data_IF_484833818891
#
_entry.id   IF_484833818891
#
_cell.length_a   1.000
_cell.length_b   1.000
_cell.length_c   1.000
_cell.angle_alpha   90.00
_cell.angle_beta   90.00
_cell.angle_gamma   90.00
#
_symmetry.space_group_name_H-M   'P 1'
#
loop_
_entity.id
_entity.type
_entity.pdbx_description
1 polymer ?
#
# COMPACT_ATOMS: atom_id res chain seq x y z
N UNK A 1 -24.21 24.58 12.33
CA UNK A 1 -22.32 24.54 12.61
C UNK A 1 -22.28 25.67 14.19
N UNK A 2 -23.07 26.48 14.65
CA UNK A 2 -22.99 27.49 15.51
C UNK A 2 -23.17 26.59 16.95
N UNK A 3 -24.70 25.71 16.40
CA UNK A 3 -24.95 24.75 17.34
C UNK A 3 -24.19 23.93 18.40
N UNK A 4 -23.12 23.10 16.92
CA UNK A 4 -22.65 21.94 17.36
C UNK A 4 -21.66 22.04 17.81
N UNK A 5 -20.85 23.93 17.86
CA UNK A 5 -19.72 24.16 18.69
C UNK A 5 -20.02 24.03 20.20
N UNK A 6 -20.99 24.23 20.75
CA UNK A 6 -20.98 24.01 22.27
C UNK A 6 -22.20 22.57 22.51
N UNK A 7 -21.70 21.27 21.68
CA UNK A 7 -22.01 20.30 22.26
C UNK A 7 -20.86 19.61 22.46
N UNK A 8 -20.72 18.83 23.74
CA UNK A 8 -19.75 18.19 24.21
C UNK A 8 -19.52 16.80 23.50
N UNK A 9 -17.93 16.32 23.22
CA UNK A 9 -17.76 15.26 22.82
C UNK A 9 -18.26 13.93 22.98
N UNK A 10 -19.24 13.50 22.11
CA UNK A 10 -19.33 11.93 22.33
C UNK A 10 -18.37 11.01 22.54
N UNK A 11 -18.74 10.42 23.48
CA UNK A 11 -17.21 9.56 24.19
C UNK A 11 -17.39 8.17 23.50
N UNK A 12 -18.50 7.83 23.10
CA UNK A 12 -18.62 6.67 22.23
C UNK A 12 -18.21 6.44 20.38
N UNK A 13 -18.39 7.49 20.52
CA UNK A 13 -17.80 8.26 18.83
C UNK A 13 -16.40 8.23 18.50
N UNK A 14 -15.80 8.80 20.01
CA UNK A 14 -14.35 8.47 19.93
C UNK A 14 -13.76 6.92 20.58
N UNK A 15 -14.38 6.61 21.27
CA UNK A 15 -13.98 5.30 21.24
C UNK A 15 -14.08 4.38 20.08
N UNK A 16 -14.82 4.49 19.73
CA UNK A 16 -14.89 4.22 18.01
C UNK A 16 -13.81 4.48 17.33
N UNK A 17 -13.88 5.80 16.79
CA UNK A 17 -12.33 6.06 16.08
C UNK A 17 -11.26 5.47 16.59
N UNK A 18 -10.48 5.63 18.03
CA UNK A 18 -9.55 4.64 18.19
C UNK A 18 -9.64 3.22 18.13
N UNK A 19 -10.87 2.28 18.26
CA UNK A 19 -10.90 1.48 17.62
C UNK A 19 -10.36 1.34 16.31
N UNK A 20 -11.10 1.97 15.42
CA UNK A 20 -10.37 2.14 13.97
C UNK A 20 -9.34 2.51 13.80
N UNK A 21 -8.67 3.56 14.59
CA UNK A 21 -7.19 3.37 14.83
C UNK A 21 -6.39 2.05 14.66
N UNK A 22 -6.68 1.73 15.82
CA UNK A 22 -6.08 0.47 16.41
C UNK A 22 -5.94 -1.08 15.01
N UNK A 23 -7.09 -0.92 14.47
CA UNK A 23 -7.27 -1.89 13.26
C UNK A 23 -6.73 -1.72 12.31
N UNK A 24 -6.40 -0.02 12.07
CA UNK A 24 -5.68 0.33 10.63
C UNK A 24 -4.29 -0.06 10.85
N UNK A 25 -3.91 0.22 12.24
CA UNK A 25 -2.45 0.58 12.57
C UNK A 25 -1.44 -1.17 12.94
N UNK A 26 -2.74 -2.09 13.52
CA UNK A 26 -2.37 -3.44 13.64
C UNK A 26 -2.74 -4.24 12.42
N UNK A 27 -3.20 -3.84 11.21
CA UNK A 27 -3.07 -4.80 10.06
C UNK A 27 -1.74 -4.93 9.06
N UNK A 28 -0.85 -3.90 9.09
CA UNK A 28 0.76 -4.10 8.63
C UNK A 28 1.53 -3.21 9.54
N UNK A 29 3.10 -4.16 9.22
CA UNK A 29 3.92 -3.84 10.17
C UNK A 29 4.66 -2.60 10.06
N UNK A 30 4.55 -2.32 8.78
CA UNK A 30 5.32 -1.52 8.08
C UNK A 30 4.57 0.00 8.47
N UNK A 31 2.83 0.06 8.17
CA UNK A 31 2.47 0.85 8.12
C UNK A 31 2.39 1.18 9.79
N UNK A 32 2.18 0.49 10.99
CA UNK A 32 2.61 0.85 12.21
C UNK A 32 4.12 1.18 12.71
N UNK A 33 5.09 0.09 12.21
CA UNK A 33 6.32 1.10 12.27
C UNK A 33 6.39 2.33 11.97
N UNK A 34 6.01 2.81 10.98
CA UNK A 34 6.16 4.51 10.56
C UNK A 34 5.50 5.43 11.25
N UNK A 35 4.16 5.35 11.73
CA UNK A 35 3.49 6.02 11.99
C UNK A 35 3.28 5.95 13.86
N UNK A 36 3.36 4.94 14.54
CA UNK A 36 3.16 4.54 15.49
C UNK A 36 4.71 4.53 16.87
N UNK A 37 5.24 5.58 17.11
CA UNK A 37 5.94 5.71 18.11
C UNK A 37 6.58 4.34 18.96
N UNK A 38 5.19 4.19 20.28
CA UNK A 38 5.21 3.29 21.17
C UNK A 38 4.30 2.73 20.68
N UNK A 39 3.77 1.49 20.09
CA UNK A 39 2.86 0.79 20.17
C UNK A 39 2.68 -0.21 21.71
N UNK A 40 3.69 -0.56 21.92
CA UNK A 40 3.28 -1.54 23.45
C UNK A 40 2.75 -0.08 24.29
N UNK A 41 3.29 0.94 24.55
CA UNK A 41 2.23 2.25 25.47
C UNK A 41 1.45 2.03 24.95
N UNK A 42 0.61 2.23 23.76
CA UNK A 42 -0.79 2.20 23.27
C UNK A 42 -1.65 1.03 23.13
N UNK A 43 -0.81 -0.37 23.54
CA UNK A 43 -1.66 -1.51 23.78
C UNK A 43 -1.79 -2.18 22.45
N UNK A 44 -1.56 -1.51 21.02
CA UNK A 44 -1.56 -1.85 19.91
C UNK A 44 -0.87 -3.68 19.85
N UNK A 45 -1.60 -4.47 19.06
CA UNK A 45 -0.76 -5.38 18.79
C UNK A 45 0.08 -5.74 17.81
N UNK A 46 1.47 -6.49 17.75
CA UNK A 46 2.14 -6.15 16.70
C UNK A 46 1.89 -6.38 15.97
N UNK A 47 2.30 -6.29 14.49
CA UNK A 47 1.89 -7.73 13.46
C UNK A 47 2.53 -8.29 12.51
N UNK A 48 2.48 -8.91 12.30
CA UNK A 48 3.47 -9.68 11.36
C UNK A 48 4.62 -9.28 11.08
N UNK A 49 5.49 -9.54 11.14
CA UNK A 49 7.27 -8.69 10.67
C UNK A 49 7.04 -8.61 9.08
N UNK A 50 7.02 -7.69 8.00
CA UNK A 50 7.14 -7.94 6.95
C UNK A 50 6.64 -7.00 6.05
N UNK A 51 6.56 -7.03 4.70
CA UNK A 51 5.85 -6.12 3.44
C UNK A 51 4.64 -6.29 3.77
N UNK A 52 3.71 -7.39 4.36
CA UNK A 52 2.34 -7.76 4.19
C UNK A 52 2.32 -8.37 3.47
N UNK A 53 0.44 -9.24 2.84
CA UNK A 53 0.43 -9.80 1.33
C UNK A 53 0.03 -9.17 0.10
N UNK A 54 0.05 -9.28 -0.83
CA UNK A 54 -0.89 -8.84 -2.04
C UNK A 54 -1.73 -9.88 -2.38
N UNK A 55 -2.77 -9.33 -2.72
CA UNK A 55 -4.13 -10.04 -2.90
C UNK A 55 -4.38 -9.70 -4.00
N UNK A 56 -4.55 -10.36 -4.94
CA UNK A 56 -5.14 -10.08 -6.38
C UNK A 56 -6.61 -9.90 -6.48
N UNK A 57 -6.97 -8.92 -7.21
CA UNK A 57 -8.44 -8.56 -7.43
C UNK A 57 -9.02 -8.03 -5.79
N UNK A 58 -10.66 -8.43 -5.70
CA UNK A 58 -11.09 -8.11 -4.28
C UNK A 58 -10.70 -8.91 -3.02
N UNK A 59 -9.83 -8.15 -2.34
CA UNK A 59 -10.29 -8.61 -0.73
C UNK A 59 -11.11 -8.97 -0.57
N UNK A 60 -11.88 -9.76 0.00
CA UNK A 60 -13.08 -10.05 0.20
C UNK A 60 -12.99 -9.47 1.93
N UNK A 61 -11.70 -10.26 2.35
CA UNK A 61 -11.75 -10.24 4.15
C UNK A 61 -11.70 -7.99 4.07
N UNK A 62 -11.11 -7.71 3.77
CA UNK A 62 -10.50 -5.99 4.15
C UNK A 62 -11.89 -5.24 3.43
N UNK A 63 -12.55 -5.91 2.55
CA UNK A 63 -14.01 -5.34 2.25
C UNK A 63 -15.11 -5.02 2.98
N UNK A 64 -15.51 -6.41 3.54
CA UNK A 64 -16.21 -6.70 4.68
C UNK A 64 -16.00 -6.29 5.94
N UNK A 65 -14.70 -6.46 6.05
CA UNK A 65 -14.63 -4.90 7.39
C UNK A 65 -14.60 -3.46 6.93
N UNK A 66 -13.84 -3.16 5.83
CA UNK A 66 -14.45 -1.96 5.68
C UNK A 66 -15.96 -1.50 5.92
N UNK A 67 -16.96 -2.52 5.30
CA UNK A 67 -18.02 -2.12 5.15
C UNK A 67 -18.93 -2.30 6.30
N UNK A 68 -18.58 -3.19 7.20
CA UNK A 68 -18.79 -2.99 8.50
C UNK A 68 -18.45 -1.89 9.45
N UNK A 69 -17.10 -1.21 9.10
CA UNK A 69 -17.23 0.10 9.71
C UNK A 69 -17.61 1.25 9.20
N UNK A 70 -18.00 1.07 8.03
CA UNK A 70 -19.12 2.27 7.49
C UNK A 70 -20.50 2.05 7.94
N UNK A 71 -20.77 0.60 7.71
CA UNK A 71 -22.10 0.54 8.96
C UNK A 71 -21.81 0.79 10.18
N UNK A 72 -21.20 1.02 10.69
CA UNK A 72 -21.02 1.34 12.53
C UNK A 72 -20.76 2.88 12.53
N UNK A 73 -20.14 3.40 11.76
CA UNK A 73 -19.70 5.18 11.56
C UNK A 73 -21.49 5.04 11.06
N UNK A 74 -21.65 4.73 10.41
CA UNK A 74 -23.27 5.44 10.01
C UNK A 74 -24.32 4.80 10.69
N UNK A 75 -24.13 4.14 12.16
CA UNK A 75 -25.00 4.01 13.07
C UNK A 75 -25.08 5.94 13.98
N UNK A 76 -24.48 6.67 14.32
CA UNK A 76 -24.36 7.59 14.68
C UNK A 76 -24.57 8.73 14.33
N UNK A 77 -25.72 9.66 15.13
CA UNK A 77 -26.42 10.55 14.85
C UNK A 77 -25.15 11.62 14.68
N UNK A 78 -25.46 11.95 13.25
CA UNK A 78 -24.37 12.88 12.65
C UNK A 78 -24.87 14.38 13.49
N UNK A 79 -25.99 15.01 13.61
CA UNK A 79 -26.89 16.21 14.16
C UNK A 79 -26.19 16.20 15.91
N UNK A 80 -26.03 15.46 16.60
CA UNK A 80 -25.75 15.38 18.00
C UNK A 80 -24.07 15.20 18.44
N UNK A 81 -23.11 14.91 17.33
CA UNK A 81 -21.97 14.90 17.38
C UNK A 81 -21.30 16.66 17.64
N UNK A 82 -20.24 16.75 18.14
CA UNK A 82 -19.66 18.24 18.40
C UNK A 82 -18.99 18.58 16.90
N UNK A 83 -18.56 19.44 16.92
CA UNK A 83 -18.42 19.96 15.42
C UNK A 83 -16.92 19.34 15.12
N UNK A 84 -15.91 18.87 16.07
CA UNK A 84 -14.91 18.58 15.72
C UNK A 84 -15.36 16.96 15.69
N UNK A 85 -16.38 16.59 15.96
CA UNK A 85 -16.53 15.11 15.70
C UNK A 85 -17.21 15.04 14.21
N UNK A 86 -17.98 16.26 13.84
CA UNK A 86 -18.65 15.99 12.47
C UNK A 86 -17.20 15.96 11.63
N UNK A 87 -16.42 16.83 11.79
CA UNK A 87 -15.16 16.66 10.62
C UNK A 87 -14.83 15.59 10.88
N UNK A 88 -14.36 14.51 11.88
CA UNK A 88 -13.71 13.47 11.97
C UNK A 88 -14.77 12.31 11.27
N UNK A 89 -16.16 12.36 11.46
CA UNK A 89 -16.69 11.70 10.69
C UNK A 89 -16.81 11.76 9.21
N UNK A 90 -17.16 12.94 8.83
CA UNK A 90 -16.91 13.08 7.50
C UNK A 90 -15.81 12.99 6.56
N UNK A 91 -14.54 13.13 7.39
CA UNK A 91 -13.08 12.49 6.75
C UNK A 91 -13.45 11.23 6.68
N UNK A 92 -13.67 10.16 7.86
CA UNK A 92 -13.89 8.81 7.82
C UNK A 92 -14.57 8.40 6.92
N UNK A 93 -16.14 9.09 7.12
CA UNK A 93 -16.87 8.32 5.80
C UNK A 93 -16.47 8.94 4.71
N UNK A 94 -15.43 9.53 3.94
CA UNK A 94 -15.27 9.74 2.86
C UNK A 94 -13.87 8.51 2.49
N UNK A 95 -12.98 8.41 3.84
CA UNK A 95 -11.72 7.89 3.57
C UNK A 95 -12.75 5.67 3.74
N UNK A 96 -13.22 5.82 4.16
CA UNK A 96 -13.81 4.14 4.05
C UNK A 96 -14.67 3.80 2.37
N UNK A 97 -15.77 5.05 2.22
CA UNK A 97 -15.98 4.74 0.89
C UNK A 97 -14.85 4.77 -0.39
N UNK A 98 -13.67 5.50 -0.43
CA UNK A 98 -12.37 5.33 -1.09
C UNK A 98 -11.47 4.28 -0.93
N UNK A 99 -11.79 3.52 0.39
CA UNK A 99 -11.34 2.36 0.13
C UNK A 99 -12.26 1.34 -0.10
N UNK A 100 -13.04 1.51 -0.12
CA UNK A 100 -14.47 0.19 -0.46
C UNK A 100 -14.01 0.20 -2.13
N UNK A 101 -14.16 1.40 -2.70
CA UNK A 101 -14.21 1.41 -3.92
C UNK A 101 -12.68 1.40 -4.51
N UNK A 102 -11.86 1.48 -4.14
CA UNK A 102 -9.92 1.02 -4.15
C UNK A 102 -9.96 -0.60 -4.20
N UNK A 103 -10.77 -1.44 -3.56
CA UNK A 103 -10.74 -2.67 -2.98
C UNK A 103 -11.22 -3.14 -4.44
N UNK A 104 -12.42 -2.79 -4.96
CA UNK A 104 -13.12 -3.44 -5.73
C UNK A 104 -12.34 -2.89 -7.18
N UNK A 105 -11.83 -1.99 -6.91
CA UNK A 105 -11.16 -1.55 -8.35
C UNK A 105 -9.55 -2.57 -8.40
N UNK A 106 -8.94 -2.58 -7.62
CA UNK A 106 -7.77 -2.90 -7.51
C UNK A 106 -6.93 -4.00 -8.37
N UNK A 107 -7.48 -4.75 -8.71
CA UNK A 107 -6.97 -5.52 -9.92
C UNK A 107 -6.86 -4.72 -11.06
N UNK A 108 -6.98 -3.92 -11.55
CA UNK A 108 -6.80 -2.76 -12.65
C UNK A 108 -5.70 -2.46 -12.41
N UNK A 109 -4.93 -1.82 -10.85
CA UNK A 109 -3.76 -1.46 -10.77
C UNK A 109 -2.50 -1.83 -10.86
N UNK A 110 -2.03 -1.85 -11.96
CA UNK A 110 -0.71 -2.09 -12.54
C UNK A 110 -0.04 -2.37 -11.83
N UNK A 111 0.54 -3.76 -10.85
CA UNK A 111 1.82 -3.48 -9.93
C UNK A 111 3.03 -3.29 -10.49
N UNK A 112 3.37 -3.24 -11.72
CA UNK A 112 4.48 -2.46 -12.29
C UNK A 112 4.71 -1.82 -12.92
N UNK A 113 4.25 -0.05 -12.48
CA UNK A 113 3.80 0.79 -13.20
C UNK A 113 4.56 2.19 -12.85
N UNK A 114 4.79 2.97 -13.39
CA UNK A 114 5.54 4.14 -12.74
C UNK A 114 4.40 4.83 -11.48
N UNK A 115 3.18 4.46 -11.58
CA UNK A 115 2.07 5.06 -10.14
C UNK A 115 2.45 4.17 -8.76
N UNK A 116 2.60 3.05 -9.20
CA UNK A 116 3.18 1.95 -8.40
C UNK A 116 4.68 1.97 -7.53
N UNK A 117 5.16 2.14 -8.67
CA UNK A 117 7.00 2.51 -8.24
C UNK A 117 7.47 1.22 -7.31
N UNK A 118 6.85 -0.40 -7.44
CA UNK A 118 6.79 -1.17 -6.87
C UNK A 118 8.51 -1.63 -5.92
N UNK A 119 9.49 -1.69 -6.88
CA UNK A 119 11.20 -1.46 -6.52
C UNK A 119 11.40 -0.30 -5.86
N UNK A 120 11.20 0.84 -6.12
CA UNK A 120 11.41 1.84 -5.53
C UNK A 120 11.11 2.13 -4.04
N UNK A 121 9.90 1.44 -4.19
CA UNK A 121 8.89 1.35 -2.79
C UNK A 121 9.42 0.41 -1.96
N UNK A 122 9.57 -0.78 -2.49
CA UNK A 122 10.59 -1.62 -1.65
C UNK A 122 11.86 -1.24 -0.58
N UNK A 123 12.92 -0.15 -1.94
CA UNK A 123 14.29 0.10 -1.30
C UNK A 123 14.15 1.20 -0.05
N UNK A 124 13.10 1.96 -0.73
CA UNK A 124 12.87 3.36 -0.23
C UNK A 124 12.26 2.83 1.41
N UNK A 125 11.28 1.57 1.67
CA UNK A 125 10.92 1.73 3.01
C UNK A 125 12.28 0.49 3.66
N UNK A 126 13.07 0.32 2.77
CA UNK A 126 14.10 -0.37 3.56
C UNK A 126 15.14 0.69 3.89
N UNK A 127 15.11 1.78 3.73
CA UNK A 127 16.21 3.33 3.75
C UNK A 127 15.79 3.70 4.71
N UNK A 128 14.35 3.94 4.87
CA UNK A 128 13.67 4.55 6.00
C UNK A 128 13.18 4.33 7.05
N UNK A 129 13.49 2.72 7.10
CA UNK A 129 13.45 1.74 8.35
C UNK A 129 14.14 2.74 9.70
N UNK A 130 13.80 3.21 10.42
CA UNK A 130 14.81 3.57 11.93
C UNK A 130 14.43 2.46 12.92
N UNK A 131 15.57 2.23 13.25
CA UNK A 131 15.83 1.47 14.26
C UNK A 131 15.93 1.77 15.67
N UNK A 132 15.13 1.78 16.60
CA UNK A 132 15.23 2.13 18.13
C UNK A 132 16.23 1.42 19.09
N UNK A 133 16.30 0.58 18.80
CA UNK A 133 15.98 -0.50 19.49
C UNK A 133 16.62 -2.42 19.18
N UNK A 134 17.97 -3.24 20.46
CA UNK A 134 17.16 -4.51 19.41
C UNK A 134 16.00 -4.92 19.03
N UNK A 135 14.75 -5.00 19.43
CA UNK A 135 13.81 -5.42 18.78
C UNK A 135 13.28 -5.19 17.10
N UNK A 136 14.00 -3.57 17.40
CA UNK A 136 13.79 -3.12 15.99
C UNK A 136 14.75 -3.25 15.23
N UNK A 137 15.77 -3.82 15.42
CA UNK A 137 16.89 -3.90 14.50
C UNK A 137 16.98 -5.68 14.26
N UNK A 138 16.11 -6.46 15.09
CA UNK A 138 15.54 -7.91 14.20
C UNK A 138 14.64 -7.72 13.12
N UNK A 139 13.76 -6.93 13.52
CA UNK A 139 12.91 -6.52 13.34
C UNK A 139 13.20 -6.29 11.10
N UNK A 140 13.99 -5.40 11.72
CA UNK A 140 14.42 -4.96 9.91
C UNK A 140 14.81 -5.93 9.68
N UNK A 141 15.76 -7.03 10.02
CA UNK A 141 16.51 -8.09 9.31
C UNK A 141 15.07 -9.12 8.74
N UNK A 142 14.07 -9.35 9.68
CA UNK A 142 13.08 -10.00 9.44
C UNK A 142 12.63 -8.88 8.01
N UNK A 143 12.53 -8.05 7.92
CA UNK A 143 12.06 -7.15 6.55
C UNK A 143 12.80 -7.84 5.26
N UNK A 144 13.90 -7.31 5.69
CA UNK A 144 15.02 -7.75 4.19
C UNK A 144 14.68 -9.05 4.21
N UNK A 145 14.69 -10.28 5.34
CA UNK A 145 14.42 -11.50 4.41
C UNK A 145 12.78 -11.57 3.82
N UNK A 146 11.87 -11.10 3.85
CA UNK A 146 10.47 -10.46 3.70
C UNK A 146 10.61 -10.45 2.12
N UNK A 147 11.41 -9.72 1.53
CA UNK A 147 11.34 -8.92 0.19
C UNK A 147 11.66 -10.14 -0.76
N UNK A 148 11.98 -11.41 -0.80
CA UNK A 148 12.10 -12.56 -1.68
C UNK A 148 10.29 -12.68 -1.41
N UNK A 149 9.96 -12.65 -1.10
CA UNK A 149 8.51 -13.20 -0.59
C UNK A 149 7.84 -12.16 -1.27
N UNK A 150 7.53 -10.79 -0.86
CA UNK A 150 6.70 -9.97 -1.40
C UNK A 150 7.64 -9.91 -2.95
N UNK A 151 8.46 -10.16 -3.51
CA UNK A 151 8.68 -9.84 -4.72
C UNK A 151 7.72 -11.11 -5.55
N UNK A 152 8.16 -12.20 -5.40
CA UNK A 152 7.49 -13.21 -5.61
C UNK A 152 5.85 -13.50 -5.68
N UNK A 153 4.75 -12.52 -4.57
CA UNK A 153 3.57 -12.52 -4.27
C UNK A 153 3.38 -11.40 -5.64
N UNK A 154 4.20 -10.28 -6.01
CA UNK A 154 4.36 -9.29 -6.84
C UNK A 154 4.07 -10.03 -8.58
N UNK A 155 4.71 -11.00 -8.86
CA UNK A 155 5.19 -11.76 -9.75
C UNK A 155 3.71 -12.44 -9.59
N UNK A 156 3.24 -13.38 -9.03
CA UNK A 156 2.10 -13.69 -8.86
C UNK A 156 0.35 -13.19 -9.03
N UNK A 157 0.61 -11.99 -8.92
CA UNK A 157 -0.19 -10.82 -9.18
C UNK A 157 -0.23 -10.54 -10.36
N UNK A 158 0.69 -10.09 -10.80
CA UNK A 158 1.06 -9.41 -12.21
C UNK A 158 0.58 -10.63 -13.53
N UNK A 159 1.13 -12.43 -13.09
CA UNK A 159 0.49 -13.19 -13.52
C UNK A 159 -1.52 -13.40 -13.57
N UNK A 160 -1.55 -13.23 -12.58
CA UNK A 160 -3.11 -12.98 -12.73
C UNK A 160 -3.77 -11.87 -13.55
N UNK A 161 -3.23 -11.09 -13.11
CA UNK A 161 -3.15 -9.32 -14.21
C UNK A 161 -3.02 -10.10 -15.59
N UNK A 162 -2.16 -10.53 -16.37
CA UNK A 162 -2.04 -10.87 -17.27
C UNK A 162 -3.02 -11.99 -17.74
N UNK A 163 -3.16 -12.78 -17.14
CA UNK A 163 -4.50 -14.37 -17.58
C UNK A 163 -5.95 -13.48 -17.53
N UNK A 164 -6.02 -12.21 -16.91
CA UNK A 164 -7.46 -10.73 -17.49
C UNK A 164 -7.21 -10.28 -18.36
N UNK A 165 -6.12 -10.37 -19.33
CA UNK A 165 -5.85 -9.76 -20.24
C UNK A 165 -4.99 -7.99 -19.70
N UNK A 166 -4.87 -7.91 -18.55
CA UNK A 166 -4.30 -7.00 -18.54
C UNK A 166 -2.55 -7.00 -18.04
N UNK A 167 -2.34 -5.68 -18.99
CA UNK A 167 -0.79 -6.02 -19.58
C UNK A 167 0.15 -4.60 -19.16
N UNK A 168 1.17 -4.62 -18.90
CA UNK A 168 2.01 -3.24 -18.46
C UNK A 168 2.61 -2.44 -20.02
N UNK A 169 2.68 -1.76 -20.17
CA UNK A 169 3.38 -1.40 -21.68
C UNK A 169 4.53 -1.45 -21.62
N UNK A 170 5.22 -1.15 -22.66
CA UNK A 170 7.05 -1.77 -22.64
C UNK A 170 7.79 -0.55 -22.12
N UNK A 171 7.22 0.51 -22.33
CA UNK A 171 7.52 1.93 -21.36
C UNK A 171 7.90 1.72 -19.93
N UNK A 172 6.69 1.45 -19.50
CA UNK A 172 6.06 0.73 -17.68
C UNK A 172 7.58 -0.44 -17.53
N UNK A 173 7.79 -1.17 -18.16
CA UNK A 173 8.58 -2.36 -18.43
C UNK A 173 9.75 -1.36 -18.31
N UNK A 174 10.27 -0.64 -19.10
CA UNK A 174 11.29 -0.28 -19.29
C UNK A 174 11.36 0.61 -18.16
N UNK A 175 11.46 1.33 -17.16
CA UNK A 175 11.47 2.46 -16.19
C UNK A 175 12.03 1.20 -15.10
N UNK A 176 10.55 0.45 -14.79
CA UNK A 176 11.08 -0.27 -13.73
C UNK A 176 12.26 -1.36 -13.87
N UNK A 177 12.45 -1.75 -15.40
CA UNK A 177 13.96 -2.66 -15.06
C UNK A 177 14.51 -1.81 -15.22
N UNK A 178 15.15 -0.78 -15.52
CA UNK A 178 15.80 0.74 -16.02
C UNK A 178 16.52 0.52 -13.95
N UNK A 179 15.16 0.70 -13.23
CA UNK A 179 15.78 0.83 -11.44
C UNK A 179 16.45 -0.47 -11.33
N UNK A 180 15.79 -1.42 -11.73
CA UNK A 180 16.58 -2.86 -11.24
C UNK A 180 17.71 -3.02 -11.87
N UNK A 181 18.02 -2.63 -12.57
CA UNK A 181 19.31 -3.17 -13.39
C UNK A 181 20.58 -2.06 -12.27
N UNK A 182 20.10 -0.75 -12.16
CA UNK A 182 21.19 0.04 -11.63
C UNK A 182 21.03 -0.71 -9.81
N UNK A 183 20.26 -1.37 -9.26
CA UNK A 183 19.90 -2.04 -7.91
C UNK A 183 21.09 -3.37 -8.59
N UNK A 184 20.96 -3.70 -9.01
CA UNK A 184 21.67 -5.31 -9.36
C UNK A 184 23.07 -4.79 -9.45
N UNK A 185 23.71 -3.63 -10.06
CA UNK A 185 24.76 -3.15 -10.83
C UNK A 185 26.02 -2.79 -9.50
N UNK A 186 25.08 -2.56 -8.84
CA UNK A 186 25.43 -1.67 -7.77
C UNK A 186 26.07 -2.93 -6.14
N UNK A 187 25.39 -4.31 -6.50
CA UNK A 187 24.62 -5.25 -5.59
C UNK A 187 24.50 -4.83 -4.39
N UNK A 188 23.59 -4.02 -4.58
CA UNK A 188 22.62 -3.53 -3.57
C UNK A 188 23.13 -2.27 -2.89
N UNK A 189 24.03 -1.81 -2.81
CA UNK A 189 25.23 -1.38 -1.89
C UNK A 189 24.25 0.22 -1.46
N UNK A 190 23.39 0.67 -2.13
CA UNK A 190 22.68 1.85 -1.49
C UNK A 190 21.96 1.15 -0.17
N UNK A 191 21.25 0.34 -0.27
CA UNK A 191 20.95 -0.19 0.76
C UNK A 191 21.99 -0.46 2.44
N UNK A 192 22.36 -1.23 2.08
CA UNK A 192 23.32 -1.72 2.84
C UNK A 192 24.72 -0.55 3.41
N UNK A 193 25.13 0.01 2.85
CA UNK A 193 25.62 1.11 3.03
C UNK A 193 25.16 2.07 3.70
N UNK A 194 24.07 2.17 3.70
CA UNK A 194 23.08 3.27 4.58
C UNK A 194 23.11 2.81 6.09
N UNK A 195 23.40 1.51 6.28
CA UNK A 195 23.13 1.06 7.42
C UNK A 195 24.86 0.37 8.38
N UNK A 196 25.97 1.56 7.41
CA UNK A 196 27.04 0.92 8.15
C UNK A 196 27.80 1.50 9.04
N UNK A 197 27.06 2.19 9.92
CA UNK A 197 27.22 2.56 11.38
C UNK A 197 26.32 1.77 12.28
N UNK A 198 25.82 0.75 12.13
CA UNK A 198 25.23 -0.01 12.91
C UNK A 198 25.65 -1.14 13.26
N UNK A 199 25.81 -2.26 14.73
CA UNK A 199 26.16 -3.27 14.37
C UNK A 199 26.09 -4.32 13.84
N UNK A 200 24.38 -4.11 13.17
CA UNK A 200 23.96 -5.23 12.18
C UNK A 200 24.54 -5.03 10.77
N UNK A 201 25.07 -4.40 10.18
CA UNK A 201 25.78 -3.64 9.35
C UNK A 201 26.47 -5.23 8.34
N UNK A 202 27.00 -6.36 8.79
CA UNK A 202 27.56 -7.81 8.53
C UNK A 202 26.03 -8.21 7.92
N UNK A 203 25.39 -8.29 8.47
CA UNK A 203 24.16 -9.16 8.12
C UNK A 203 23.05 -8.87 6.98
N UNK A 204 22.96 -7.49 7.44
CA UNK A 204 22.38 -6.67 6.29
C UNK A 204 22.73 -6.77 5.22
N UNK A 205 24.25 -6.74 4.94
CA UNK A 205 25.00 -6.73 3.52
C UNK A 205 24.91 -7.98 3.22
N UNK A 206 24.84 -9.70 4.38
CA UNK A 206 24.96 -10.88 3.72
C UNK A 206 23.87 -10.96 3.15
N UNK A 207 22.05 -10.57 3.62
CA UNK A 207 20.89 -11.06 3.44
C UNK A 207 20.99 -10.11 2.10
N UNK A 208 21.23 -8.68 1.67
CA UNK A 208 20.68 -7.73 0.38
C UNK A 208 21.69 -8.60 0.04
N UNK A 209 23.16 -8.98 -0.12
CA UNK A 209 23.70 -9.78 -1.54
C UNK A 209 23.16 -10.68 -2.20
N UNK A 210 22.26 -11.72 -0.81
CA UNK A 210 22.54 -13.06 -1.48
C UNK A 210 20.98 -13.34 -1.57
N UNK A 211 20.27 -12.44 -1.04
CA UNK A 211 18.46 -12.96 -1.09
C UNK A 211 17.80 -12.12 -1.70
N UNK A 212 18.32 -10.66 -1.30
CA UNK A 212 17.39 -9.55 -1.98
C UNK A 212 17.73 -9.04 -3.26
N UNK A 213 18.85 -9.03 -3.76
CA UNK A 213 19.46 -8.79 -5.21
C UNK A 213 19.13 -10.72 -5.53
N UNK A 214 19.35 -11.54 -5.53
CA UNK A 214 18.90 -12.34 -6.45
C UNK A 214 17.66 -12.48 -6.89
N UNK A 215 16.70 -12.18 -5.06
CA UNK A 215 15.23 -11.91 -5.98
C UNK A 215 14.85 -10.15 -6.83
N UNK A 216 15.56 -9.68 -6.81
CA UNK A 216 15.36 -8.59 -8.15
C UNK A 216 15.89 -9.26 -9.38
N UNK A 217 16.89 -10.06 -9.54
CA UNK A 217 17.75 -11.00 -10.47
C UNK A 217 15.79 -11.41 -11.01
N UNK A 218 15.24 -12.58 -10.19
CA UNK A 218 13.87 -13.31 -10.58
C UNK A 218 13.03 -12.33 -11.05
N UNK A 219 12.59 -10.81 -10.78
CA UNK A 219 11.61 -9.98 -10.75
C UNK A 219 11.61 -9.30 -12.39
N UNK A 220 13.08 -9.27 -12.32
CA UNK A 220 13.72 -8.86 -14.18
C UNK A 220 13.40 -9.63 -15.07
N UNK A 221 13.47 -10.56 -14.82
CA UNK A 221 13.89 -12.15 -15.20
C UNK A 221 12.43 -12.24 -16.17
N UNK A 222 11.47 -12.22 -15.02
CA UNK A 222 10.25 -12.22 -15.34
C UNK A 222 9.55 -10.82 -16.14
N UNK A 223 9.65 -9.64 -15.80
CA UNK A 223 9.50 -8.53 -16.50
C UNK A 223 10.19 -8.57 -17.84
N UNK A 224 10.83 -9.14 -18.36
CA UNK A 224 11.55 -9.03 -19.59
C UNK A 224 10.29 -10.56 -20.53
N UNK A 225 10.01 -11.20 -19.53
CA UNK A 225 8.78 -12.13 -20.34
C UNK A 225 7.98 -11.50 -20.70
N UNK A 226 7.19 -10.09 -20.15
CA UNK A 226 6.14 -9.15 -20.67
C UNK A 226 5.95 -8.38 -21.51
N UNK A 227 7.19 -8.03 -22.11
CA UNK A 227 7.46 -6.99 -23.05
C UNK A 227 6.71 -7.74 -24.77
N UNK A 228 6.12 -6.49 -25.55
CA UNK A 228 5.45 -6.92 -26.32
C UNK A 228 3.65 -7.69 -26.49
N UNK A 229 3.35 -7.90 -25.13
CA UNK A 229 2.25 -8.31 -25.00
C UNK A 229 1.06 -7.53 -25.16
N UNK A 230 1.13 -6.38 -24.81
CA UNK A 230 0.15 -5.13 -24.90
C UNK A 230 0.18 -5.30 -26.07
N UNK A 231 -1.28 -4.72 -26.41
CA UNK A 231 -1.85 -4.50 -27.78
C UNK A 231 -2.01 -2.89 -27.60
N UNK A 232 -1.46 -2.12 -28.41
CA UNK A 232 -1.84 -0.85 -28.76
C UNK A 232 -3.02 -0.05 -28.45
N UNK A 233 -4.08 -1.15 -29.21
CA UNK A 233 -5.72 -0.46 -28.88
C UNK A 233 -5.71 -0.85 -27.58
N UNK A 234 -5.34 -1.23 -26.86
CA UNK A 234 -5.88 -1.50 -25.26
C UNK A 234 -5.05 -0.76 -24.16
N UNK A 235 -4.15 0.35 -24.62
CA UNK A 235 -3.13 1.02 -23.47
C UNK A 235 -4.18 1.66 -22.75
N UNK A 236 -5.29 2.26 -23.21
CA UNK A 236 -6.17 3.22 -22.24
C UNK A 236 -6.90 2.29 -21.45
N UNK A 237 -7.19 2.60 -19.93
CA UNK A 237 -7.86 1.75 -19.01
C UNK A 237 -9.10 1.78 -19.67
N UNK A 238 -9.60 2.80 -20.05
CA UNK A 238 -11.48 2.96 -20.73
C UNK A 238 -11.91 2.11 -21.99
N UNK A 239 -10.01 1.58 -22.62
CA UNK A 239 -10.39 0.11 -23.48
C UNK A 239 -10.62 -1.11 -23.25
N UNK A 240 -10.43 -1.31 -21.39
CA UNK A 240 -10.76 -2.55 -21.08
C UNK A 240 -11.91 -2.57 -20.59
N UNK A 241 -12.53 -3.87 -20.70
CA UNK A 241 -14.13 -4.20 -19.63
C UNK A 241 -13.93 -3.78 -18.52
N UNK A 242 -15.03 -2.84 -18.37
CA UNK A 242 -14.88 -2.08 -16.91
C UNK A 242 -14.38 -1.39 -16.09
N UNK A 243 -12.64 -1.06 -16.93
CA UNK A 243 -12.10 -0.12 -16.94
C UNK A 243 -12.91 1.61 -17.10
N UNK A 244 -13.70 1.81 -18.09
CA UNK A 244 -14.48 2.69 -18.14
C UNK A 244 -14.59 3.22 -16.66
N UNK A 245 -15.93 2.17 -15.46
CA UNK A 245 -16.22 2.79 -14.53
C UNK A 245 -14.80 3.22 -13.37
N UNK A 246 -13.72 2.57 -13.57
CA UNK A 246 -12.12 2.88 -12.81
C UNK A 246 -12.21 3.91 -13.12
N UNK A 247 -11.96 4.28 -14.84
CA UNK A 247 -11.19 5.50 -14.84
C UNK A 247 -11.99 6.78 -14.51
N UNK A 248 -13.22 6.46 -14.56
CA UNK A 248 -14.39 7.70 -13.88
C UNK A 248 -14.56 7.93 -12.44
N UNK A 249 -14.58 6.74 -12.01
CA UNK A 249 -14.02 6.19 -10.18
C UNK A 249 -12.51 7.35 -10.01
N UNK A 250 -11.19 7.10 -10.63
CA UNK A 250 -10.11 7.85 -10.42
C UNK A 250 -10.40 9.55 -11.09
N UNK A 251 -10.93 9.67 -11.74
CA UNK A 251 -11.21 11.38 -12.07
C UNK A 251 -11.84 12.32 -10.79
N UNK A 252 -13.09 11.09 -10.59
CA UNK A 252 -14.03 11.56 -9.28
C UNK A 252 -13.40 12.10 -7.86
N UNK A 253 -12.78 11.14 -7.96
CA UNK A 253 -12.21 10.95 -6.25
C UNK A 253 -10.37 11.96 -6.68
N UNK A 254 -10.30 11.96 -7.67
CA UNK A 254 -8.88 13.05 -7.51
C UNK A 254 -9.35 14.49 -7.71
N UNK A 255 -10.69 14.99 -8.47
CA UNK A 255 -11.02 16.42 -8.71
C UNK A 255 -12.57 16.60 -7.88
N UNK A 256 -12.91 16.04 -7.07
CA UNK A 256 -14.46 15.61 -6.49
C UNK A 256 -15.40 16.87 -7.64
N UNK A 257 -15.06 15.66 -8.82
CA UNK A 257 -16.40 16.89 -9.91
C UNK A 257 -16.37 15.27 -10.61
N UNK A 258 -17.70 15.85 -10.98
CA UNK A 258 -18.04 14.69 -12.26
C UNK A 258 -16.83 14.52 -13.53
N UNK A 259 -16.91 13.74 -14.48
CA UNK A 259 -16.30 13.23 -15.29
C UNK A 259 -16.56 14.20 -16.36
N UNK A 260 -18.25 14.42 -16.41
CA UNK A 260 -19.47 15.32 -17.57
C UNK A 260 -18.59 16.95 -17.00
N UNK A 261 -18.13 17.06 -15.74
CA UNK A 261 -17.87 18.75 -15.97
C UNK A 261 -16.63 18.89 -15.98
N UNK A 262 -15.55 18.19 -16.83
CA UNK A 262 -14.22 18.23 -16.47
C UNK A 262 -14.03 18.17 -18.59
N UNK A 263 -15.10 17.32 -19.20
CA UNK A 263 -14.89 17.73 -21.05
C UNK A 263 -16.54 18.21 -21.38
#
# INVERSE_FOLDING_TARGET
>A
REKNSKLDDNAEFDAYLDTIFDELVSDNYLYMHFNVADYKAMGIEKPEVGFGHLVYGLDEKEFNKTEKQLEDLLAFDYDSLSLRQQYDYDLLHYSLLETLAGLYYSKYDLIFSSASQFSDGIVTNLMEFAMYDEESEEDFLDVLKDVPNNINEAIEYSKQQSNDGLYHSDDMLDEEISYIDNLISSNGKSIYEHYKEYDIYPEVKEIVENEVIPSFVTLKDYLNTLYGKTKSDKLALCKIDEGYAEYTYMINSSNNKDMEDIY
#
